data_IF_721383373997
#
_entry.id   IF_721383373997
#
_cell.length_a   1.000
_cell.length_b   1.000
_cell.length_c   1.000
_cell.angle_alpha   90.00
_cell.angle_beta   90.00
_cell.angle_gamma   90.00
#
_symmetry.space_group_name_H-M   'P 1'
#
loop_
_entity.id
_entity.type
_entity.pdbx_description
1 polymer ?
#
# COMPACT_ATOMS: atom_id res chain seq x y z
N UNK A 1 -0.87 -0.50 6.81
CA UNK A 1 -0.75 -0.24 5.24
C UNK A 1 0.86 0.27 4.92
N UNK A 2 0.91 -0.45 3.41
CA UNK A 2 2.48 0.03 2.84
C UNK A 2 2.25 1.19 1.82
N UNK A 3 3.15 1.85 2.40
CA UNK A 3 3.82 2.80 1.69
C UNK A 3 4.40 3.38 0.38
N UNK A 4 3.59 3.55 -0.85
CA UNK A 4 4.38 3.30 -2.27
C UNK A 4 4.82 4.72 -2.79
N UNK A 5 5.83 4.59 -3.14
CA UNK A 5 5.97 5.87 -4.11
C UNK A 5 6.03 5.71 -5.69
N UNK A 6 4.73 6.54 -5.49
CA UNK A 6 4.03 7.25 -6.72
C UNK A 6 4.01 8.78 -7.33
N UNK A 7 4.73 9.34 -6.29
CA UNK A 7 5.36 11.28 -7.01
C UNK A 7 6.40 10.77 -7.82
N UNK A 8 6.43 11.96 -8.60
CA UNK A 8 7.46 12.97 -9.40
C UNK A 8 8.39 12.77 -8.86
N UNK A 9 7.96 13.52 -7.56
CA UNK A 9 8.81 14.32 -6.55
C UNK A 9 10.17 13.29 -5.78
N UNK A 10 11.18 14.24 -5.45
CA UNK A 10 12.51 13.33 -4.58
C UNK A 10 11.78 13.34 -3.17
N UNK A 11 11.39 14.21 -2.71
CA UNK A 11 10.72 14.96 -1.46
C UNK A 11 9.46 13.84 -0.72
N UNK A 12 9.32 12.51 -1.41
CA UNK A 12 8.52 11.71 -0.94
C UNK A 12 8.67 10.21 -0.78
N UNK A 13 8.41 9.27 0.09
CA UNK A 13 8.85 8.16 0.17
C UNK A 13 8.23 7.32 0.17
N UNK A 14 8.53 6.20 -0.04
CA UNK A 14 7.66 4.72 -0.39
C UNK A 14 8.51 3.86 -0.65
N UNK A 15 8.15 2.31 -0.92
CA UNK A 15 8.14 1.49 -1.85
C UNK A 15 8.24 1.42 -3.24
N UNK A 16 9.20 1.30 -4.06
CA UNK A 16 9.36 0.20 -5.42
C UNK A 16 8.08 -0.74 -5.52
N UNK A 17 7.73 -1.09 -7.02
CA UNK A 17 7.12 -2.35 -7.21
C UNK A 17 8.23 -3.34 -6.97
N UNK A 18 8.82 -3.73 -6.90
CA UNK A 18 10.55 -4.53 -6.43
C UNK A 18 10.29 -5.23 -5.02
N UNK A 19 10.70 -3.89 -4.38
CA UNK A 19 10.28 -3.76 -3.29
C UNK A 19 9.02 -4.40 -2.37
N UNK A 20 7.91 -3.63 -3.00
CA UNK A 20 6.85 -4.60 -2.81
C UNK A 20 6.76 -5.81 -2.89
N UNK A 21 7.13 -6.25 -3.98
CA UNK A 21 7.00 -7.79 -4.71
C UNK A 21 7.79 -8.80 -3.51
N UNK A 22 8.83 -8.42 -3.06
CA UNK A 22 10.01 -8.84 -2.53
C UNK A 22 8.90 -9.29 -0.66
N UNK A 23 8.52 -8.26 0.02
CA UNK A 23 7.63 -8.14 0.97
C UNK A 23 6.68 -9.06 0.86
N UNK A 24 5.54 -8.69 -0.68
CA UNK A 24 4.61 -9.84 -0.35
C UNK A 24 5.54 -11.11 -0.58
N UNK A 25 6.62 -11.61 -1.41
CA UNK A 25 6.76 -12.87 -1.08
C UNK A 25 7.32 -13.31 0.17
N UNK A 26 7.96 -12.55 1.39
CA UNK A 26 8.76 -12.74 2.60
C UNK A 26 7.01 -13.22 3.32
N UNK A 27 6.21 -12.48 3.28
CA UNK A 27 5.02 -12.84 3.95
C UNK A 27 4.15 -13.67 3.56
N UNK A 28 3.98 -14.08 2.26
CA UNK A 28 3.39 -15.42 1.77
C UNK A 28 4.29 -16.42 2.36
N UNK A 29 5.76 -16.44 2.04
CA UNK A 29 6.44 -17.69 2.58
C UNK A 29 6.74 -18.01 3.91
N UNK A 30 5.91 -17.13 4.84
CA UNK A 30 6.40 -17.25 6.20
C UNK A 30 4.92 -18.27 6.17
N UNK A 31 3.86 -17.92 5.66
CA UNK A 31 3.23 -18.40 6.18
C UNK A 31 2.72 -19.85 5.16
N UNK A 32 3.64 -20.27 4.43
CA UNK A 32 3.58 -21.91 4.42
C UNK A 32 4.46 -22.91 4.76
N UNK A 33 5.49 -21.83 5.61
CA UNK A 33 6.35 -22.78 6.50
C UNK A 33 5.43 -23.33 7.84
N UNK A 34 4.23 -22.29 8.13
CA UNK A 34 3.64 -23.11 9.20
C UNK A 34 3.11 -23.60 9.65
N UNK A 35 2.12 -25.02 7.95
CA UNK A 35 1.44 -25.79 7.41
C UNK A 35 2.41 -26.82 7.71
N UNK A 36 3.55 -26.49 7.56
CA UNK A 36 4.28 -27.43 7.12
C UNK A 36 5.54 -28.31 8.45
N UNK A 37 5.85 -27.58 9.44
CA UNK A 37 7.29 -27.82 10.39
C UNK A 37 6.34 -27.46 12.05
N UNK A 38 5.98 -29.28 12.44
CA UNK A 38 5.54 -29.54 13.76
C UNK A 38 6.72 -29.58 14.04
N UNK A 39 7.86 -29.79 14.11
CA UNK A 39 8.89 -30.65 14.42
C UNK A 39 10.49 -29.70 14.39
N UNK A 40 11.08 -28.15 14.84
CA UNK A 40 12.05 -28.65 15.18
C UNK A 40 11.98 -26.95 15.78
N UNK A 41 12.33 -26.29 17.10
CA UNK A 41 11.99 -25.51 17.92
C UNK A 41 13.22 -24.33 18.03
N UNK A 42 14.16 -24.52 17.16
CA UNK A 42 15.05 -23.90 17.06
C UNK A 42 15.50 -22.92 16.15
N UNK A 43 14.96 -22.60 14.86
CA UNK A 43 15.49 -21.32 14.19
C UNK A 43 14.56 -20.17 14.48
N UNK A 44 15.03 -19.26 14.61
CA UNK A 44 14.65 -17.93 15.37
C UNK A 44 13.50 -17.02 14.04
N UNK A 45 12.47 -17.80 14.11
CA UNK A 45 11.64 -17.05 13.47
C UNK A 45 11.29 -15.57 13.42
N UNK A 46 11.86 -14.81 12.41
CA UNK A 46 11.20 -13.14 12.61
C UNK A 46 9.97 -13.67 11.88
N UNK A 47 9.12 -13.89 12.57
CA UNK A 47 7.90 -13.43 12.19
C UNK A 47 7.18 -12.14 12.73
N UNK A 48 6.44 -11.91 11.45
CA UNK A 48 5.67 -10.89 11.51
C UNK A 48 4.14 -11.10 12.19
N UNK A 49 4.22 -12.27 13.07
CA UNK A 49 3.01 -12.29 14.02
C UNK A 49 1.82 -11.60 14.33
N UNK A 50 2.76 -10.43 14.79
CA UNK A 50 1.72 -9.18 15.42
C UNK A 50 1.15 -8.25 14.09
N UNK A 51 1.56 -7.94 13.12
CA UNK A 51 1.66 -7.60 12.17
C UNK A 51 0.35 -7.86 10.83
N UNK A 52 -0.59 -7.31 10.80
CA UNK A 52 -1.26 -7.54 9.74
C UNK A 52 -1.16 -6.61 8.78
N UNK A 53 -0.63 -6.53 7.36
CA UNK A 53 -0.85 -5.54 6.24
C UNK A 53 -2.19 -5.80 5.57
N UNK A 54 -2.81 -4.44 5.60
CA UNK A 54 -4.54 -4.46 5.29
C UNK A 54 -4.71 -3.74 4.00
N UNK A 55 -3.63 -3.50 3.24
CA UNK A 55 -3.75 -2.27 1.93
C UNK A 55 -2.20 -1.63 1.89
N UNK A 56 -2.78 -0.98 0.74
CA UNK A 56 -1.03 0.37 0.16
C UNK A 56 -2.12 1.58 0.39
N UNK A 57 -0.83 2.82 0.38
CA UNK A 57 -0.87 4.01 0.40
C UNK A 57 0.10 4.64 0.15
N UNK A 58 -0.60 5.73 -0.50
CA UNK A 58 0.30 7.09 -1.56
C UNK A 58 0.25 8.11 -1.20
N UNK A 59 1.01 8.85 -1.52
CA UNK A 59 0.60 10.42 -1.67
C UNK A 59 0.91 10.90 -3.36
N UNK A 60 0.01 11.71 -3.69
CA UNK A 60 0.57 12.27 -4.93
C UNK A 60 1.35 13.61 -5.31
N UNK A 61 2.29 13.69 -5.95
CA UNK A 61 3.09 14.77 -6.12
C UNK A 61 2.10 16.19 -6.01
N UNK A 62 2.65 17.11 -4.95
CA UNK A 62 2.39 18.17 -4.50
C UNK A 62 2.19 18.96 -6.14
N UNK A 63 1.26 19.86 -6.78
CA UNK A 63 0.99 20.15 -7.96
C UNK A 63 0.00 20.26 -8.55
N UNK A 64 -0.20 21.21 -8.98
CA UNK A 64 -1.76 22.00 -10.07
C UNK A 64 -2.53 20.66 -11.03
N UNK A 65 -1.40 19.91 -11.85
CA UNK A 65 -1.28 19.47 -12.77
C UNK A 65 -2.26 18.14 -12.38
N UNK A 66 -3.65 18.16 -12.50
CA UNK A 66 -4.80 17.49 -12.18
C UNK A 66 -4.27 16.34 -13.05
N UNK A 67 -4.02 16.11 -14.45
CA UNK A 67 -3.62 15.01 -15.36
C UNK A 67 -2.79 14.02 -14.27
N UNK A 68 -1.51 14.72 -13.85
CA UNK A 68 -0.29 13.86 -13.38
C UNK A 68 -0.84 13.13 -12.03
N UNK A 69 -1.36 13.86 -11.54
CA UNK A 69 -2.06 13.42 -9.87
C UNK A 69 -2.81 12.09 -10.16
N UNK A 70 -3.81 12.35 -11.25
CA UNK A 70 -4.74 11.24 -11.68
C UNK A 70 -3.78 10.05 -12.34
N UNK A 71 -2.89 10.39 -12.90
CA UNK A 71 -1.93 9.09 -13.52
C UNK A 71 -1.37 8.42 -12.46
N UNK A 72 -1.03 9.39 -11.27
CA UNK A 72 0.00 8.37 -9.84
C UNK A 72 -0.97 7.78 -9.13
N UNK A 73 -2.27 8.42 -8.93
CA UNK A 73 -3.36 7.32 -8.26
C UNK A 73 -3.85 6.59 -9.10
N UNK A 74 -3.84 6.41 -9.98
CA UNK A 74 -4.20 5.15 -11.40
C UNK A 74 -3.04 3.93 -11.08
N UNK A 75 -2.49 4.71 -10.93
CA UNK A 75 -0.91 3.51 -10.93
C UNK A 75 -0.87 2.48 -9.64
N UNK A 76 -1.40 3.73 -8.38
CA UNK A 76 -1.21 2.86 -7.20
C UNK A 76 -2.58 1.87 -7.05
N UNK A 77 -3.69 2.47 -7.84
CA UNK A 77 -4.74 1.67 -8.21
C UNK A 77 -4.40 0.54 -8.79
N UNK A 78 -3.04 0.76 -9.84
CA UNK A 78 -3.08 -1.01 -10.53
C UNK A 78 -2.19 -1.69 -9.49
N UNK A 79 -1.56 -1.13 -9.08
CA UNK A 79 -0.31 -1.68 -8.02
C UNK A 79 -1.45 -2.80 -7.19
N UNK A 80 -2.79 -1.84 -6.26
CA UNK A 80 -3.42 -2.47 -5.15
C UNK A 80 -4.45 -3.73 -6.06
N UNK A 81 -4.78 -3.11 -7.10
CA UNK A 81 -5.77 -4.41 -7.96
C UNK A 81 -5.28 -5.59 -8.50
N UNK A 82 -3.60 -5.37 -8.84
CA UNK A 82 -2.68 -6.81 -9.36
C UNK A 82 -2.66 -7.61 -7.86
N UNK A 83 -2.53 -6.81 -6.86
CA UNK A 83 -2.13 -7.59 -5.12
C UNK A 83 -3.53 -8.10 -4.94
N UNK A 84 -5.16 -7.91 -5.18
CA UNK A 84 -6.20 -8.63 -5.06
C UNK A 84 -6.24 -9.99 -5.70
N UNK A 85 -5.48 -9.59 -7.03
CA UNK A 85 -5.50 -10.65 -8.26
C UNK A 85 -4.25 -11.99 -7.85
N UNK A 86 -3.50 -11.86 -7.54
CA UNK A 86 -2.55 -12.89 -6.96
C UNK A 86 -3.16 -13.87 -5.70
N UNK A 87 -2.86 -15.02 -6.39
CA UNK A 87 -3.27 -16.13 -5.60
C UNK A 87 -2.35 -16.63 -4.41
N UNK A 88 -3.16 -15.93 -2.97
CA UNK A 88 -2.34 -16.00 -1.74
C UNK A 88 -2.61 -16.99 -0.96
N UNK A 89 -1.34 -17.79 -0.52
CA UNK A 89 -1.46 -19.04 -0.06
C UNK A 89 -2.84 -19.04 1.52
N UNK A 90 -3.19 -17.57 1.58
CA UNK A 90 -4.22 -17.21 2.65
C UNK A 90 -5.44 -16.54 2.58
N UNK A 91 -5.74 -16.40 1.50
CA UNK A 91 -7.14 -15.46 1.08
C UNK A 91 -6.43 -14.42 1.44
N UNK A 92 -5.68 -13.94 1.91
CA UNK A 92 -5.12 -12.41 1.97
C UNK A 92 -5.48 -11.32 0.90
N UNK A 93 -6.79 -10.90 1.02
CA UNK A 93 -7.07 -9.34 0.29
C UNK A 93 -6.61 -8.20 0.57
N UNK A 94 -6.30 -7.08 -0.08
CA UNK A 94 -5.60 -5.78 0.82
C UNK A 94 -7.07 -5.38 0.42
N UNK A 95 -7.94 -4.78 1.50
CA UNK A 95 -9.02 -3.86 1.65
C UNK A 95 -8.84 -2.17 1.70
N UNK A 96 -7.87 -1.75 2.10
CA UNK A 96 -7.63 -0.46 2.18
C UNK A 96 -6.85 0.19 1.01
N UNK A 97 -6.87 0.81 0.25
CA UNK A 97 -6.58 2.09 -0.50
C UNK A 97 -5.90 3.56 -0.13
N UNK A 98 -5.80 3.84 0.04
CA UNK A 98 -5.16 5.47 1.29
C UNK A 98 -4.46 5.83 0.23
N UNK A 99 -5.24 6.90 0.03
CA UNK A 99 -4.52 7.97 -1.45
C UNK A 99 -5.88 9.46 -1.03
N UNK A 100 -4.81 10.31 -1.55
CA UNK A 100 -5.95 11.46 -1.39
C UNK A 100 -5.75 12.27 0.11
N UNK A 101 -5.14 13.90 -0.03
CA UNK A 101 -5.02 14.66 0.87
C UNK A 101 -6.48 15.81 0.62
N UNK A 102 -6.61 16.84 0.99
CA UNK A 102 -7.44 18.16 1.36
C UNK A 102 -7.34 18.46 0.46
N UNK A 103 -6.29 18.88 -0.72
CA UNK A 103 -5.82 19.04 -2.04
C UNK A 103 -6.53 18.06 -3.78
N UNK A 104 -6.70 17.37 -3.11
CA UNK A 104 -7.14 16.06 -4.49
C UNK A 104 -7.67 15.30 -3.51
N UNK A 105 -8.49 14.94 -2.95
CA UNK A 105 -8.95 13.72 -2.44
C UNK A 105 -10.18 13.41 -2.67
N UNK A 106 -10.83 14.26 -4.22
CA UNK A 106 -11.78 14.30 -4.80
C UNK A 106 -11.57 13.03 -6.16
N UNK A 107 -10.40 13.75 -6.69
CA UNK A 107 -9.69 12.80 -7.80
C UNK A 107 -9.26 12.07 -7.11
N UNK A 108 -8.72 11.95 -5.94
CA UNK A 108 -8.54 9.97 -4.98
C UNK A 108 -9.33 8.92 -5.08
N UNK A 109 -11.06 10.06 -4.82
CA UNK A 109 -12.24 8.86 -4.57
C UNK A 109 -12.48 8.42 -5.89
N UNK A 110 -12.65 9.38 -7.02
CA UNK A 110 -12.98 8.90 -8.26
C UNK A 110 -11.85 7.85 -8.51
N UNK A 111 -10.23 7.50 -8.70
CA UNK A 111 -9.57 6.63 -9.05
C UNK A 111 -9.56 6.18 -8.00
N UNK A 112 -10.77 5.72 -7.08
CA UNK A 112 -10.86 4.43 -6.21
C UNK A 112 -10.08 4.25 -5.01
N UNK A 113 -10.12 5.55 -4.26
CA UNK A 113 -9.34 5.53 -2.93
C UNK A 113 -10.62 5.25 -1.62
N UNK A 114 -10.05 4.33 -0.95
CA UNK A 114 -11.34 3.48 0.21
C UNK A 114 -10.87 4.18 1.21
N UNK A 115 -9.49 5.38 1.57
CA UNK A 115 -9.49 6.11 2.94
C UNK A 115 -8.92 7.36 2.17
N UNK A 116 -9.26 8.35 2.73
CA UNK A 116 -8.48 9.82 2.15
C UNK A 116 -7.92 10.65 3.72
N UNK A 117 -7.17 11.28 3.88
CA UNK A 117 -6.70 11.34 4.86
C UNK A 117 -6.71 13.39 4.70
N UNK A 118 -7.67 13.70 5.32
CA UNK A 118 -7.83 15.65 5.25
C UNK A 118 -7.21 16.07 6.69
N UNK A 119 -6.72 16.95 6.24
CA UNK A 119 -6.27 17.80 7.77
C UNK A 119 -6.35 19.34 7.30
N UNK A 120 -5.88 19.97 6.55
CA UNK A 120 -6.10 21.57 6.29
C UNK A 120 -7.13 21.81 6.09
N UNK A 121 -8.13 21.26 5.66
CA UNK A 121 -9.87 21.52 5.07
C UNK A 121 -10.77 21.78 6.07
N UNK A 122 -9.74 20.47 7.57
CA UNK A 122 -11.29 20.79 8.54
C UNK A 122 -10.14 21.43 9.69
N UNK A 123 -9.42 21.77 9.89
CA UNK A 123 -8.14 22.22 10.96
C UNK A 123 -7.79 23.39 10.91
N UNK A 124 -7.76 23.78 9.33
CA UNK A 124 -7.06 25.51 8.32
C UNK A 124 -5.59 24.70 8.14
N UNK A 125 -5.07 25.56 7.53
CA UNK A 125 -3.82 26.12 7.56
C UNK A 125 -2.97 26.78 8.83
N UNK A 126 -1.80 25.51 9.04
CA UNK A 126 -0.60 26.01 9.37
C UNK A 126 0.15 27.57 9.65
#
# INVERSE_FOLDING_TARGET
LLQMHIAEEDTKFGLDDNELDEIIQLVSSNQKMLNQVQHDKNQINDKLENIRIIGLMGMATFTDNQNQIKKEFLHLKSIFDKLNTLPTANNYQPTTLSMGMSGDFELAIECGSTMIRIGSSIFGSR
#
